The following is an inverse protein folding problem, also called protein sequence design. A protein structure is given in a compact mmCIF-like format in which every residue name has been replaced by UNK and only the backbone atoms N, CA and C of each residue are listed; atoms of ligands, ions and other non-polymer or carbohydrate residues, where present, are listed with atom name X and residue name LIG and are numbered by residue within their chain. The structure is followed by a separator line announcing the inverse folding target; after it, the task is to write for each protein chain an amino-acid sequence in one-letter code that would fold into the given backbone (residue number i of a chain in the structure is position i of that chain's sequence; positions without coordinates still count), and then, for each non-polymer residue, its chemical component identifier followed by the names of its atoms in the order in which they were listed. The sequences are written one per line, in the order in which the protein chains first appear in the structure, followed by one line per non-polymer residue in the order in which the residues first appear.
data_IF_368029705177
#
_entry.id   IF_368029705177
#
_cell.length_a   1.000
_cell.length_b   1.000
_cell.length_c   1.000
_cell.angle_alpha   90.00
_cell.angle_beta   90.00
_cell.angle_gamma   90.00
#
_symmetry.space_group_name_H-M   'P 1'
#
loop_
_entity.id
_entity.type
_entity.pdbx_description
1 polymer ?
#
# COMPACT_ATOMS: atom_id res chain seq x y z
N UNK A 1 8.79 -35.09 -13.91
CA UNK A 1 8.07 -36.69 -13.71
C UNK A 1 7.26 -37.45 -12.82
N UNK A 2 7.55 -36.96 -11.55
CA UNK A 2 6.98 -37.23 -10.43
C UNK A 2 5.70 -36.88 -10.15
N UNK A 3 4.85 -36.15 -10.95
CA UNK A 3 4.13 -35.06 -10.45
C UNK A 3 2.75 -35.89 -11.71
N UNK A 4 2.85 -36.45 -12.62
CA UNK A 4 2.19 -36.95 -13.75
C UNK A 4 1.40 -38.40 -13.30
N UNK A 5 2.68 -39.02 -12.16
CA UNK A 5 1.98 -40.43 -12.07
C UNK A 5 1.07 -40.57 -10.50
N UNK A 6 1.18 -39.32 -9.61
CA UNK A 6 0.14 -39.07 -8.78
C UNK A 6 -0.97 -38.84 -9.53
N UNK A 7 -1.15 -38.02 -10.31
CA UNK A 7 -2.27 -37.31 -10.63
C UNK A 7 -3.39 -38.57 -11.63
N UNK A 8 -2.71 -39.62 -12.01
CA UNK A 8 -3.58 -40.68 -12.45
C UNK A 8 -3.82 -41.56 -11.54
N UNK A 9 -3.37 -41.93 -10.37
CA UNK A 9 -3.62 -43.01 -9.29
C UNK A 9 -4.80 -41.91 -8.55
N UNK A 10 -5.32 -40.50 -8.61
CA UNK A 10 -6.15 -40.15 -7.96
C UNK A 10 -7.27 -39.40 -8.82
N UNK A 11 -7.28 -39.88 -10.02
CA UNK A 11 -8.36 -40.27 -11.14
C UNK A 11 -9.67 -41.28 -10.99
N UNK A 12 -8.87 -42.19 -10.17
CA UNK A 12 -9.64 -44.04 -9.97
C UNK A 12 -10.51 -44.18 -8.90
N UNK A 13 -10.37 -43.25 -8.12
CA UNK A 13 -11.62 -43.80 -6.82
C UNK A 13 -13.10 -43.15 -6.41
N UNK A 14 -13.50 -43.28 -7.00
CA UNK A 14 -15.47 -43.08 -6.96
C UNK A 14 -15.91 -43.26 -5.79
N UNK A 15 -15.00 -42.29 -4.73
CA UNK A 15 -15.54 -42.51 -3.31
C UNK A 15 -16.07 -40.69 -2.90
N UNK A 16 -17.48 -40.72 -2.30
CA UNK A 16 -17.48 -39.18 -2.04
C UNK A 16 -16.66 -38.61 -0.63
N UNK A 17 -16.35 -39.19 -0.07
CA UNK A 17 -15.05 -38.69 0.83
C UNK A 17 -13.76 -37.92 0.22
N UNK A 18 -13.81 -38.47 -1.27
CA UNK A 18 -12.05 -37.93 -2.26
C UNK A 18 -12.85 -36.25 -2.81
N UNK A 19 -14.04 -36.82 -2.50
CA UNK A 19 -14.65 -34.85 -3.48
C UNK A 19 -13.88 -33.83 -2.26
N UNK A 20 -13.89 -33.83 -1.08
CA UNK A 20 -13.49 -32.80 -0.11
C UNK A 20 -11.82 -32.90 -0.01
N UNK A 21 -11.44 -33.78 0.03
CA UNK A 21 -10.09 -33.87 -0.11
C UNK A 21 -9.42 -33.04 -1.59
N UNK A 22 -9.99 -33.92 -3.03
CA UNK A 22 -10.31 -33.28 -3.94
C UNK A 22 -10.01 -31.67 -3.66
N UNK A 23 -10.97 -30.87 -3.45
CA UNK A 23 -11.42 -29.33 -3.69
C UNK A 23 -10.32 -28.78 -2.27
N UNK A 24 -9.33 -29.14 -1.31
CA UNK A 24 -8.96 -28.85 -0.47
C UNK A 24 -7.37 -28.68 -1.40
N UNK A 25 -6.91 -30.42 -2.09
CA UNK A 25 -5.72 -30.23 -3.15
C UNK A 25 -6.03 -29.35 -4.27
N UNK A 26 -6.59 -29.28 -4.83
CA UNK A 26 -6.77 -28.69 -5.73
C UNK A 26 -6.95 -26.92 -5.43
N UNK A 27 -7.08 -26.71 -4.05
CA UNK A 27 -7.34 -25.01 -3.45
C UNK A 27 -5.91 -25.20 -2.82
N UNK A 28 -5.34 -25.97 -2.67
CA UNK A 28 -3.36 -26.11 -2.16
C UNK A 28 -2.58 -25.91 -3.53
N UNK A 29 -3.12 -26.59 -4.89
CA UNK A 29 -2.32 -27.04 -6.30
C UNK A 29 -2.80 -25.37 -6.80
N UNK A 30 -4.45 -24.54 -6.67
CA UNK A 30 -4.19 -23.28 -6.96
C UNK A 30 -2.88 -22.25 -6.58
N UNK A 31 -2.99 -22.42 -4.91
CA UNK A 31 -2.35 -21.66 -4.73
C UNK A 31 -0.49 -22.07 -4.70
N UNK A 32 -0.25 -23.15 -5.05
CA UNK A 32 1.26 -23.30 -5.79
C UNK A 32 1.67 -23.06 -6.87
N UNK A 33 0.86 -23.85 -7.56
CA UNK A 33 0.99 -23.59 -9.14
C UNK A 33 0.88 -21.80 -9.91
N UNK A 34 0.54 -21.00 -9.04
CA UNK A 34 0.82 -19.34 -9.56
C UNK A 34 2.54 -19.32 -9.49
N UNK A 35 3.35 -20.62 -8.68
CA UNK A 35 4.66 -19.85 -8.75
C UNK A 35 5.19 -21.23 -9.92
N UNK A 36 5.75 -20.92 -10.57
CA UNK A 36 6.68 -21.12 -11.88
C UNK A 36 6.07 -22.28 -12.81
N UNK A 37 5.67 -21.24 -13.89
CA UNK A 37 6.28 -21.10 -15.52
C UNK A 37 6.40 -20.29 -15.99
N UNK A 38 7.58 -20.46 -16.39
CA UNK A 38 8.49 -19.20 -17.77
C UNK A 38 9.35 -18.03 -16.79
N UNK A 39 10.42 -17.96 -16.47
CA UNK A 39 11.21 -16.62 -16.37
C UNK A 39 10.87 -15.82 -16.11
N UNK A 40 9.73 -15.37 -16.06
CA UNK A 40 9.29 -13.86 -15.21
C UNK A 40 8.38 -14.13 -14.27
N UNK A 41 9.04 -13.61 -12.90
CA UNK A 41 8.24 -13.53 -11.95
C UNK A 41 6.83 -12.90 -12.30
N UNK A 42 5.69 -13.30 -12.31
CA UNK A 42 4.55 -12.39 -12.60
C UNK A 42 4.23 -11.76 -10.84
N UNK A 43 4.45 -10.63 -11.07
CA UNK A 43 3.75 -10.08 -10.09
C UNK A 43 2.68 -9.84 -9.55
N UNK A 44 2.18 -10.23 -8.53
CA UNK A 44 0.99 -10.59 -7.99
C UNK A 44 0.25 -9.70 -7.66
N UNK A 45 -1.07 -9.60 -8.34
CA UNK A 45 -1.82 -8.60 -7.97
C UNK A 45 -2.54 -7.87 -6.74
N UNK A 46 -1.87 -7.10 -6.04
CA UNK A 46 -2.46 -6.35 -5.21
C UNK A 46 -3.41 -5.96 -4.80
N UNK A 47 -4.17 -4.64 -5.81
CA UNK A 47 -5.16 -3.75 -5.75
C UNK A 47 -5.66 -4.12 -6.85
N UNK A 48 -7.08 -3.87 -7.50
CA UNK A 48 -7.86 -4.24 -8.33
C UNK A 48 -8.84 -3.28 -7.75
N UNK A 49 -8.96 -1.93 -8.41
CA UNK A 49 -10.12 -1.23 -8.44
C UNK A 49 -11.14 -0.93 -9.92
N UNK A 50 -12.49 -1.41 -9.78
CA UNK A 50 -12.89 -1.47 -11.24
C UNK A 50 -14.46 -0.46 -10.94
N UNK A 51 -14.38 0.48 -12.25
CA UNK A 51 -15.73 0.96 -12.24
C UNK A 51 -16.22 1.51 -10.62
N UNK A 52 -14.78 2.28 -9.62
CA UNK A 52 -15.19 2.85 -8.47
C UNK A 52 -15.88 4.51 -8.24
N UNK A 53 -17.31 4.37 -7.74
CA UNK A 53 -17.98 5.60 -7.46
C UNK A 53 -17.83 5.75 -6.22
N UNK A 54 -17.45 7.29 -5.86
CA UNK A 54 -17.91 7.15 -4.04
C UNK A 54 -18.51 8.81 -3.88
N UNK A 55 -19.28 8.91 -2.48
CA UNK A 55 -19.55 10.50 -2.34
C UNK A 55 -19.33 10.33 -0.65
N UNK A 56 -19.36 11.96 -0.55
CA UNK A 56 -19.46 12.24 0.39
C UNK A 56 -20.38 13.09 1.26
N UNK A 57 -21.29 13.05 1.67
CA UNK A 57 -22.45 13.96 2.53
C UNK A 57 -23.34 14.53 1.14
N UNK A 58 -24.00 13.24 0.28
CA UNK A 58 -24.34 12.87 -1.15
C UNK A 58 -23.53 13.70 -1.81
N UNK A 59 -22.49 14.12 -2.16
CA UNK A 59 -21.76 14.91 -3.23
C UNK A 59 -21.15 13.49 -3.47
N UNK A 60 -20.96 13.51 -4.90
CA UNK A 60 -19.52 12.48 -5.81
C UNK A 60 -18.78 12.89 -5.83
N UNK A 61 -17.69 12.50 -5.44
CA UNK A 61 -16.23 12.53 -5.63
C UNK A 61 -14.91 12.04 -6.47
N UNK A 62 -15.47 10.81 -5.94
CA UNK A 62 -14.74 9.86 -6.88
C UNK A 62 -15.75 9.44 -8.29
N UNK A 63 -15.61 9.59 -9.62
CA UNK A 63 -16.22 9.42 -10.64
C UNK A 63 -16.09 8.48 -11.49
N UNK A 64 -16.05 7.05 -11.34
CA UNK A 64 -15.75 6.11 -12.28
C UNK A 64 -13.95 5.85 -12.17
N UNK A 65 -13.55 5.36 -11.42
CA UNK A 65 -11.94 4.94 -11.14
C UNK A 65 -11.54 3.45 -11.43
N UNK A 66 -10.81 3.28 -12.66
CA UNK A 66 -10.55 1.66 -12.79
C UNK A 66 -8.51 1.90 -12.12
N UNK A 67 -8.03 1.22 -11.67
CA UNK A 67 -6.61 1.18 -11.39
C UNK A 67 -6.44 -0.46 -10.81
N UNK A 68 -5.19 -0.61 -11.24
CA UNK A 68 -4.55 -2.44 -10.96
C UNK A 68 -3.33 -1.71 -10.35
N UNK A 69 -2.62 -2.53 -9.10
CA UNK A 69 -1.66 -2.46 -8.06
C UNK A 69 -0.97 -4.07 -8.30
N UNK A 70 0.18 -4.03 -8.59
CA UNK A 70 0.55 -4.75 -8.38
C UNK A 70 1.99 -4.69 -7.43
N UNK A 71 2.59 -6.43 -6.65
CA UNK A 71 3.49 -6.06 -5.65
C UNK A 71 4.67 -5.91 -6.44
N UNK A 72 5.05 -4.98 -6.01
CA UNK A 72 6.68 -4.03 -6.81
C UNK A 72 6.88 -3.45 -7.50
N UNK A 73 5.45 -2.79 -7.98
CA UNK A 73 5.15 -1.77 -8.70
C UNK A 73 4.96 -0.31 -7.93
N UNK A 74 4.86 0.67 -8.36
CA UNK A 74 4.79 2.32 -7.59
C UNK A 74 3.74 2.97 -8.41
N UNK A 75 3.18 3.33 -7.84
CA UNK A 75 1.83 4.29 -8.41
C UNK A 75 2.01 5.60 -7.96
N UNK A 76 1.66 6.50 -9.06
CA UNK A 76 1.94 8.07 -8.10
C UNK A 76 0.45 9.10 -9.31
N UNK A 77 -0.50 9.07 -7.98
CA UNK A 77 -1.47 9.77 -8.20
C UNK A 77 -1.33 11.43 -7.77
N UNK A 78 -1.39 11.93 -9.15
CA UNK A 78 -1.16 13.96 -9.52
C UNK A 78 -2.24 14.70 -9.47
N UNK A 79 -2.59 15.52 -9.24
CA UNK A 79 -4.22 16.16 -9.41
C UNK A 79 -3.80 17.70 -8.60
N UNK A 80 -4.55 18.37 -8.98
CA UNK A 80 -4.91 19.54 -7.83
C UNK A 80 -5.55 19.28 -6.61
N UNK A 81 -5.78 20.56 -5.78
CA UNK A 81 -6.24 19.84 -4.72
C UNK A 81 -7.75 19.98 -4.57
N UNK A 82 -8.48 19.14 -3.93
CA UNK A 82 -9.64 18.58 -3.89
C UNK A 82 -10.20 17.87 -5.24
N UNK A 83 -8.98 17.63 -6.27
CA UNK A 83 -9.13 16.77 -7.02
C UNK A 83 -9.60 14.58 -6.77
N UNK A 84 -9.68 14.90 -5.53
CA UNK A 84 -10.51 13.18 -5.04
C UNK A 84 -9.18 12.38 -4.28
N UNK A 85 -8.09 13.39 -4.58
CA UNK A 85 -6.57 12.00 -4.32
C UNK A 85 -7.34 11.32 -3.09
N UNK A 86 -6.52 11.83 -1.68
CA UNK A 86 -7.32 12.03 -0.45
C UNK A 86 -8.28 11.05 -0.02
N UNK A 87 -9.18 11.24 -1.17
CA UNK A 87 -10.33 10.62 -1.08
C UNK A 87 -10.06 9.06 -1.29
N UNK A 88 -9.62 8.76 -2.52
CA UNK A 88 -9.85 7.12 -2.82
C UNK A 88 -8.75 6.33 -1.35
N UNK A 89 -7.46 7.23 -0.73
CA UNK A 89 -6.74 6.84 -0.14
C UNK A 89 -7.61 6.56 1.38
N UNK A 90 -8.56 7.22 1.64
CA UNK A 90 -9.23 6.92 3.01
C UNK A 90 -10.24 5.99 2.48
N UNK A 91 -11.08 5.73 1.14
CA UNK A 91 -11.66 4.52 0.83
C UNK A 91 -11.36 3.38 1.06
N UNK A 92 -10.15 3.57 0.60
CA UNK A 92 -9.61 2.34 0.66
C UNK A 92 -9.33 1.44 1.84
N UNK A 93 -8.95 2.71 2.83
CA UNK A 93 -8.84 2.31 4.09
C UNK A 93 -10.19 2.33 5.01
N UNK A 94 -11.33 2.18 4.31
CA UNK A 94 -12.08 1.85 5.05
C UNK A 94 -12.63 3.12 6.20
N UNK A 95 -12.86 4.26 5.82
CA UNK A 95 -13.19 5.58 6.22
C UNK A 95 -14.53 5.87 6.47
N UNK A 96 -15.03 6.00 7.52
CA UNK A 96 -16.66 5.88 7.71
C UNK A 96 -17.11 7.16 6.90
N UNK A 97 -16.76 8.10 6.46
CA UNK A 97 -17.09 9.23 5.93
C UNK A 97 -17.74 9.39 4.37
N UNK A 98 -16.86 8.14 3.94
CA UNK A 98 -16.94 8.28 2.42
C UNK A 98 -18.24 6.77 2.30
N UNK A 99 -18.74 6.95 1.32
CA UNK A 99 -19.51 5.96 0.45
C UNK A 99 -19.45 5.84 -0.83
N UNK A 100 -19.29 3.87 -1.02
CA UNK A 100 -18.97 3.30 -2.18
C UNK A 100 -20.28 4.02 -3.07
N UNK A 101 -20.01 4.59 -3.67
CA UNK A 101 -21.92 4.36 -4.63
C UNK A 101 -22.04 3.44 -5.78
N UNK A 102 -20.87 2.85 -6.20
CA UNK A 102 -21.08 1.99 -7.20
C UNK A 102 -19.31 1.43 -7.81
N UNK A 103 -19.22 0.69 -8.42
CA UNK A 103 -17.87 -0.23 -8.83
C UNK A 103 -17.56 -1.09 -7.44
N UNK A 104 -16.18 -1.63 -7.90
CA UNK A 104 -15.81 -2.52 -7.00
C UNK A 104 -14.59 -2.71 -6.90
N UNK A 105 -13.82 -2.57 -5.11
CA UNK A 105 -12.31 -3.37 -5.07
C UNK A 105 -12.16 -4.59 -4.46
N UNK A 106 -11.03 -4.87 -5.10
CA UNK A 106 -10.72 -6.34 -4.55
C UNK A 106 -8.93 -5.76 -3.96
N UNK A 107 -8.65 -6.87 -3.06
CA UNK A 107 -7.65 -6.25 -2.57
C UNK A 107 -7.16 -8.11 -2.29
N UNK A 108 -5.80 -8.24 -2.77
CA UNK A 108 -5.52 -9.77 -2.56
C UNK A 108 -6.51 -11.08 -3.25
N UNK A 109 -7.01 -10.15 -4.18
CA UNK A 109 -8.06 -10.76 -4.75
C UNK A 109 -9.21 -11.34 -4.31
N UNK A 110 -10.06 -10.74 -2.77
CA UNK A 110 -11.33 -10.81 -2.22
C UNK A 110 -11.29 -9.19 -2.35
N UNK A 111 -12.84 -9.49 -1.80
CA UNK A 111 -13.61 -7.97 -1.85
C UNK A 111 -13.19 -7.33 -0.85
N UNK A 112 -12.57 -6.15 -1.21
CA UNK A 112 -12.64 -4.76 0.01
C UNK A 112 -14.09 -4.73 1.19
N UNK A 113 -14.74 -5.26 0.33
CA UNK A 113 -16.08 -4.80 1.42
C UNK A 113 -16.19 -5.79 2.24
N UNK A 114 -15.28 -6.82 2.68
CA UNK A 114 -15.15 -8.35 3.54
C UNK A 114 -14.43 -7.90 4.44
N UNK A 115 -13.72 -6.74 4.75
CA UNK A 115 -12.62 -6.37 6.32
C UNK A 115 -13.11 -5.38 6.32
N UNK A 116 -13.44 -5.18 7.86
CA UNK A 116 -13.20 -3.63 8.24
C UNK A 116 -12.22 -2.92 8.40
N UNK A 117 -11.89 -1.87 9.01
CA UNK A 117 -10.83 -0.89 9.09
C UNK A 117 -9.81 -1.73 9.73
N UNK A 118 -9.79 -2.30 10.54
CA UNK A 118 -8.65 -2.95 11.58
C UNK A 118 -8.21 -4.05 10.69
N UNK A 119 -9.07 -4.97 10.05
CA UNK A 119 -8.76 -6.15 8.83
C UNK A 119 -8.14 -5.63 8.19
N UNK A 120 -8.04 -4.67 7.01
CA UNK A 120 -7.40 -4.17 6.08
C UNK A 120 -5.97 -3.84 6.98
N UNK A 121 -5.30 -3.22 8.12
CA UNK A 121 -4.15 -3.09 8.70
C UNK A 121 -3.84 -4.56 8.55
N UNK A 122 -4.61 -5.08 9.29
CA UNK A 122 -3.81 -6.92 9.36
C UNK A 122 -3.45 -7.42 8.31
N UNK A 123 -4.69 -7.11 7.35
CA UNK A 123 -3.96 -8.29 6.26
C UNK A 123 -3.06 -7.24 5.29
N UNK A 124 -1.87 -6.34 5.97
CA UNK A 124 -1.17 -5.64 5.24
C UNK A 124 -1.61 -4.54 4.53
N UNK A 125 -2.46 -3.55 4.59
CA UNK A 125 -2.76 -2.39 4.06
C UNK A 125 -2.28 -1.52 4.99
N UNK A 126 -1.08 -0.73 4.28
CA UNK A 126 -0.43 0.74 5.15
C UNK A 126 -1.05 2.21 4.80
N UNK A 127 -1.21 3.13 5.87
CA UNK A 127 -1.65 4.72 5.37
C UNK A 127 -0.99 5.18 5.78
N UNK A 128 0.24 6.15 5.08
CA UNK A 128 0.62 7.25 5.38
C UNK A 128 -0.01 8.79 5.40
N UNK A 129 -0.56 8.91 6.96
CA UNK A 129 -1.60 10.43 6.84
C UNK A 129 -0.56 11.71 6.59
N UNK A 130 -1.72 12.38 5.72
CA UNK A 130 -1.09 13.97 5.53
C UNK A 130 -0.81 14.23 6.98
N UNK A 131 -1.45 14.28 7.84
CA UNK A 131 -0.57 14.32 8.97
C UNK A 131 -1.33 13.46 10.19
N UNK A 132 0.15 12.90 10.54
CA UNK A 132 0.10 12.02 11.64
C UNK A 132 -0.78 12.42 12.87
N UNK A 133 -1.66 11.71 13.51
CA UNK A 133 -2.15 12.35 14.88
C UNK A 133 -0.74 12.11 16.22
N UNK A 134 -1.23 12.81 16.95
CA UNK A 134 0.00 12.31 18.11
C UNK A 134 -1.18 11.44 19.32
N UNK A 135 0.26 10.65 19.57
CA UNK A 135 -0.28 9.80 20.72
C UNK A 135 0.04 9.70 22.07
N UNK A 136 -0.13 11.37 23.09
CA UNK A 136 0.32 10.93 24.36
C UNK A 136 0.38 10.34 25.28
N UNK A 137 1.41 9.54 25.68
CA UNK A 137 1.51 9.08 27.03
C UNK A 137 1.99 7.18 26.36
N UNK A 138 1.86 6.70 24.93
CA UNK A 138 2.18 5.89 24.09
C UNK A 138 3.42 6.19 23.59
N UNK A 139 4.57 5.30 24.04
CA UNK A 139 5.93 5.33 23.57
C UNK A 139 6.15 4.70 22.19
N UNK A 140 6.75 4.96 21.46
CA UNK A 140 7.47 4.63 20.13
C UNK A 140 7.85 3.17 20.23
N UNK A 141 8.70 3.09 20.83
CA UNK A 141 9.49 1.51 20.70
C UNK A 141 7.73 0.71 20.82
N UNK A 142 7.34 1.02 22.34
CA UNK A 142 6.00 -0.04 22.59
C UNK A 142 5.09 -0.29 21.39
N UNK A 143 4.23 1.01 21.34
CA UNK A 143 3.64 1.00 19.92
C UNK A 143 4.09 0.29 18.69
N UNK A 144 5.33 0.81 18.43
CA UNK A 144 5.89 -0.56 17.23
C UNK A 144 5.77 -1.90 17.37
N UNK A 145 6.43 -2.38 18.63
CA UNK A 145 6.57 -3.76 18.71
C UNK A 145 5.03 -4.19 19.10
N UNK A 146 4.05 -3.44 19.49
CA UNK A 146 2.74 -4.15 19.32
C UNK A 146 1.88 -4.30 17.96
N UNK A 147 2.34 -3.02 17.21
CA UNK A 147 1.89 -3.04 15.96
C UNK A 147 2.15 -3.81 15.44
N UNK A 148 3.67 -4.06 14.91
CA UNK A 148 4.24 -5.84 14.26
C UNK A 148 3.49 -6.57 14.79
N UNK A 149 3.55 -6.94 16.29
CA UNK A 149 2.79 -8.05 16.70
C UNK A 149 1.69 -8.32 16.40
N UNK A 150 0.69 -7.69 15.91
CA UNK A 150 -0.69 -7.78 15.59
C UNK A 150 -0.84 -8.00 14.24
N UNK A 151 0.13 -7.13 13.26
CA UNK A 151 0.00 -7.60 11.96
C UNK A 151 0.87 -9.01 11.48
N UNK A 152 1.73 -9.13 11.95
CA UNK A 152 2.47 -10.65 11.81
C UNK A 152 1.68 -11.68 12.81
N UNK A 153 1.28 -13.06 11.84
CA UNK A 153 0.59 -14.37 11.81
C UNK A 153 1.51 -14.24 13.55
N UNK A 154 2.85 -14.12 13.22
CA UNK A 154 3.53 -15.22 14.93
C UNK A 154 4.15 -14.05 15.51
N UNK A 155 4.20 -13.74 16.96
CA UNK A 155 4.80 -12.77 17.96
C UNK A 155 6.17 -12.58 17.10
N UNK A 156 6.57 -12.32 16.76
CA UNK A 156 8.15 -11.76 16.42
C UNK A 156 9.57 -11.77 18.09
N UNK A 157 10.54 -12.51 17.99
CA UNK A 157 11.09 -12.82 19.18
C UNK A 157 11.95 -11.72 19.22
N UNK A 158 11.88 -11.06 21.04
CA UNK A 158 12.22 -10.08 20.70
C UNK A 158 13.58 -9.51 20.37
N UNK A 159 14.42 -10.05 20.29
CA UNK A 159 16.10 -9.81 19.67
C UNK A 159 16.02 -9.93 18.06
N UNK A 160 14.84 -10.92 17.19
CA UNK A 160 14.85 -10.35 15.85
C UNK A 160 14.22 -8.98 15.83
N UNK A 161 13.36 -8.65 16.17
CA UNK A 161 12.37 -7.23 16.28
C UNK A 161 13.14 -6.41 16.60
N UNK A 162 14.18 -6.50 17.63
CA UNK A 162 15.08 -5.61 18.03
C UNK A 162 16.58 -4.82 16.62
N UNK A 163 16.83 -6.41 15.95
CA UNK A 163 17.49 -6.37 14.73
C UNK A 163 16.86 -5.47 13.62
N UNK A 164 15.64 -6.17 13.51
CA UNK A 164 14.97 -5.57 12.56
C UNK A 164 14.73 -3.41 12.51
N UNK A 165 14.64 -3.50 13.83
CA UNK A 165 14.00 -2.34 14.45
C UNK A 165 15.24 -1.15 14.31
N UNK A 166 16.65 -1.99 14.70
CA UNK A 166 17.64 -0.58 14.68
C UNK A 166 18.45 -1.00 13.15
N UNK A 167 18.25 -1.90 12.33
CA UNK A 167 18.25 -1.66 11.05
C UNK A 167 17.52 -0.56 10.25
N UNK A 168 16.21 -0.53 10.30
CA UNK A 168 15.11 0.41 9.81
C UNK A 168 15.52 1.77 10.50
N UNK A 169 15.86 1.85 11.45
CA UNK A 169 16.28 3.05 12.05
C UNK A 169 17.34 3.75 11.84
N UNK A 170 18.45 3.03 11.90
CA UNK A 170 19.73 3.34 10.71
C UNK A 170 19.50 3.80 9.73
N UNK A 171 19.13 3.35 8.62
CA UNK A 171 18.73 3.24 7.24
C UNK A 171 17.81 4.85 6.83
N UNK A 172 17.65 5.20 7.93
CA UNK A 172 16.49 6.65 7.73
C UNK A 172 16.64 7.62 9.17
N UNK A 173 18.08 7.46 9.73
CA UNK A 173 18.95 8.30 10.21
C UNK A 173 18.25 8.55 11.84
N UNK A 174 17.76 7.49 12.38
CA UNK A 174 17.25 7.70 13.81
C UNK A 174 17.62 7.39 14.64
N UNK A 175 17.91 8.64 15.57
CA UNK A 175 18.42 8.01 17.21
C UNK A 175 17.70 7.17 17.77
N UNK A 176 17.95 6.64 18.08
CA UNK A 176 17.37 5.47 19.65
C UNK A 176 16.80 6.33 20.65
N UNK A 177 16.52 7.59 20.95
CA UNK A 177 16.18 8.55 21.99
C UNK A 177 14.76 8.18 21.28
N UNK A 178 14.62 8.52 20.27
CA UNK A 178 13.14 8.49 19.47
C UNK A 178 12.15 7.33 20.39
N UNK A 179 12.76 6.24 20.61
CA UNK A 179 12.05 4.88 20.75
C UNK A 179 11.11 5.05 22.50
N UNK A 180 11.79 5.77 23.28
CA UNK A 180 11.38 6.73 24.60
C UNK A 180 10.23 7.55 24.35
N UNK A 181 10.40 8.43 23.41
CA UNK A 181 9.45 9.77 23.14
C UNK A 181 7.72 8.93 22.61
N UNK A 182 7.01 9.94 23.11
CA UNK A 182 5.31 9.61 22.76
C UNK A 182 5.23 9.91 20.99
N UNK A 183 4.41 8.69 20.43
CA UNK A 183 4.25 8.78 19.01
C UNK A 183 3.65 10.17 18.49
N UNK A 184 4.49 10.74 17.73
CA UNK A 184 4.35 12.49 17.11
C UNK A 184 4.23 13.20 17.80
N UNK A 185 4.06 12.91 19.42
CA UNK A 185 4.18 14.56 20.41
C UNK A 185 5.40 14.71 20.54
N UNK A 186 4.99 16.25 20.10
CA UNK A 186 6.29 17.03 19.80
C UNK A 186 7.67 17.33 19.10
N UNK A 187 7.21 16.12 18.14
CA UNK A 187 7.84 15.94 16.79
C UNK A 187 7.70 17.30 15.68
N UNK A 188 9.07 17.10 15.00
CA UNK A 188 8.79 18.28 13.63
C UNK A 188 8.26 17.60 13.16
N UNK A 189 7.63 18.02 11.64
CA UNK A 189 7.04 17.30 10.30
C UNK A 189 7.87 16.34 9.82
N UNK A 190 9.46 16.61 9.75
CA UNK A 190 10.41 15.33 8.87
C UNK A 190 9.98 14.38 10.08
N UNK A 191 10.09 14.66 11.55
CA UNK A 191 10.50 13.54 12.24
C UNK A 191 9.63 12.61 12.35
N UNK A 192 7.79 13.10 12.32
CA UNK A 192 6.42 12.36 11.83
C UNK A 192 7.01 11.48 10.61
N UNK A 193 6.85 11.72 9.31
CA UNK A 193 7.20 11.02 8.17
C UNK A 193 8.25 10.25 8.15
N UNK A 194 9.36 10.58 9.23
CA UNK A 194 10.18 9.45 9.48
C UNK A 194 10.14 8.08 10.16
N UNK A 195 9.18 8.77 10.98
CA UNK A 195 8.25 7.50 11.68
C UNK A 195 7.64 6.62 11.41
N UNK A 196 6.31 7.35 10.41
CA UNK A 196 5.93 6.63 9.65
C UNK A 196 6.46 5.67 8.27
N UNK A 197 7.88 6.68 7.45
CA UNK A 197 8.58 5.12 6.75
C UNK A 197 8.92 4.24 7.84
N UNK A 198 9.52 4.13 9.19
CA UNK A 198 10.02 3.17 10.25
C UNK A 198 9.11 2.37 10.39
N UNK A 199 7.77 2.65 10.71
CA UNK A 199 6.51 1.63 10.78
C UNK A 199 6.44 0.94 9.48
N UNK A 200 5.99 1.74 8.60
CA UNK A 200 5.88 0.67 6.66
C UNK A 200 6.95 0.06 6.67
N UNK A 201 8.07 0.52 7.32
CA UNK A 201 9.38 -0.90 6.80
C UNK A 201 9.43 -1.67 7.73
N UNK A 202 8.76 -1.91 9.11
CA UNK A 202 9.00 -2.99 10.17
C UNK A 202 7.09 -3.58 9.93
N UNK A 203 6.51 -3.41 9.46
CA UNK A 203 4.87 -3.79 9.38
C UNK A 203 5.15 -4.57 7.81
N UNK A 204 6.06 -4.40 6.47
CA UNK A 204 6.01 -4.55 5.83
C UNK A 204 4.87 -5.23 4.61
N UNK A 205 3.96 -4.05 4.51
CA UNK A 205 2.67 -4.30 3.69
C UNK A 205 2.86 -4.92 2.40
N UNK A 206 1.97 -5.11 2.22
CA UNK A 206 1.55 -5.91 0.85
C UNK A 206 1.23 -4.39 -0.38
N UNK A 207 0.46 -3.61 0.52
CA UNK A 207 0.04 -1.95 0.21
C UNK A 207 0.36 -1.09 1.06
N UNK A 208 0.88 0.00 0.20
CA UNK A 208 1.43 0.96 1.21
C UNK A 208 0.57 2.49 0.36
N UNK A 209 -0.15 2.89 0.89
CA UNK A 209 -1.02 4.19 0.10
C UNK A 209 -0.28 5.38 1.05
N UNK A 210 0.34 6.29 0.51
CA UNK A 210 1.19 7.52 0.81
C UNK A 210 1.04 8.69 0.82
N UNK A 211 0.13 9.09 1.54
CA UNK A 211 -0.88 10.86 1.17
C UNK A 211 -0.01 11.66 1.44
N UNK A 212 0.54 12.48 0.31
CA UNK A 212 0.87 13.78 0.42
C UNK A 212 2.32 13.65 1.49
N UNK A 213 3.20 12.99 1.58
CA UNK A 213 4.43 12.48 2.62
C UNK A 213 5.59 13.51 2.57
N UNK A 214 5.63 13.87 1.72
CA UNK A 214 6.10 14.83 1.13
C UNK A 214 6.15 16.74 1.53
N UNK A 215 4.58 16.67 1.82
CA UNK A 215 4.20 17.75 2.53
C UNK A 215 5.08 18.34 3.20
N UNK A 216 5.57 19.90 3.22
CA UNK A 216 6.46 20.48 4.16
C UNK A 216 8.11 19.74 4.46
N UNK A 217 8.57 19.10 3.70
CA UNK A 217 9.58 18.71 4.25
C UNK A 217 10.49 19.35 3.59
N UNK A 218 11.91 19.76 4.07
CA UNK A 218 12.85 19.73 3.81
C UNK A 218 13.78 18.87 2.51
N UNK A 219 14.87 19.09 1.72
CA UNK A 219 15.22 18.10 0.99
C UNK A 219 16.04 16.92 1.56
N UNK A 220 16.58 17.12 3.10
CA UNK A 220 16.96 16.02 3.43
C UNK A 220 16.34 14.89 3.91
N UNK A 221 14.71 15.37 4.69
CA UNK A 221 13.93 14.80 5.04
C UNK A 221 13.04 13.77 3.72
N UNK A 222 13.15 14.73 2.65
CA UNK A 222 12.71 13.62 1.92
C UNK A 222 13.51 13.13 1.15
N UNK A 223 14.41 13.09 0.74
CA UNK A 223 15.64 11.77 0.46
C UNK A 223 15.44 10.60 1.32
N UNK A 224 15.35 11.06 2.82
CA UNK A 224 14.85 10.07 4.03
C UNK A 224 13.25 9.23 3.35
N UNK A 225 12.32 9.62 2.91
CA UNK A 225 11.04 9.26 2.79
C UNK A 225 11.40 8.86 1.63
N UNK A 226 11.92 8.84 0.37
CA UNK A 226 12.08 8.25 -0.50
C UNK A 226 12.84 6.96 -0.48
N UNK A 227 14.10 7.26 0.21
CA UNK A 227 14.78 5.95 0.62
C UNK A 227 13.71 5.00 1.23
N UNK A 228 12.90 5.63 2.48
CA UNK A 228 12.35 3.94 2.87
C UNK A 228 10.96 3.68 2.13
N UNK A 229 10.42 4.11 1.60
CA UNK A 229 9.52 3.98 0.14
C UNK A 229 10.02 2.98 -0.82
N UNK A 230 11.68 3.22 -1.45
CA UNK A 230 12.43 2.42 -2.45
C UNK A 230 12.71 1.18 -2.03
N UNK A 231 13.22 0.83 -0.35
CA UNK A 231 13.45 -0.06 0.23
C UNK A 231 12.57 -1.07 0.62
N UNK A 232 11.23 -0.53 0.50
CA UNK A 232 9.81 -1.44 0.87
C UNK A 232 9.31 -2.00 -0.48
N UNK A 233 9.58 -1.00 -1.42
CA UNK A 233 8.55 -1.40 -2.62
C UNK A 233 8.97 -2.60 -2.82
N UNK A 234 10.00 -3.27 -3.00
CA UNK A 234 11.03 -4.51 -3.96
C UNK A 234 9.52 -5.41 -3.35
N UNK A 235 8.84 -5.46 -2.52
CA UNK A 235 7.79 -6.49 -2.26
C UNK A 235 6.24 -6.10 -2.17
N UNK A 236 5.68 -4.67 -2.33
CA UNK A 236 4.64 -3.89 -1.93
C UNK A 236 3.83 -3.08 -2.95
N UNK A 237 2.97 -3.25 -3.33
CA UNK A 237 2.45 -2.17 -3.79
C UNK A 237 2.14 -1.05 -3.54
N UNK A 238 2.42 0.23 -3.89
CA UNK A 238 3.10 1.71 -3.45
C UNK A 238 1.88 2.65 -4.17
N UNK A 239 0.94 3.23 -3.65
CA UNK A 239 0.22 3.98 -3.95
C UNK A 239 0.70 5.21 -3.35
N UNK A 240 1.36 6.72 -4.85
CA UNK A 240 1.87 7.61 -3.71
C UNK A 240 1.08 8.63 -4.19
N UNK A 241 0.35 9.32 -3.32
CA UNK A 241 -0.27 10.68 -3.50
C UNK A 241 0.55 12.15 -3.06
N UNK A 242 1.07 12.58 -4.06
CA UNK A 242 1.65 14.09 -4.16
C UNK A 242 0.97 15.27 -5.18
N UNK A 243 1.55 16.23 -4.95
CA UNK A 243 1.86 17.16 -6.11
C UNK A 243 2.80 17.57 -6.28
N UNK A 244 3.99 17.08 -6.20
CA UNK A 244 5.38 17.53 -6.11
C UNK A 244 6.06 16.71 -6.44
N UNK A 245 6.52 17.24 -7.86
CA UNK A 245 7.56 16.09 -8.95
C UNK A 245 8.88 15.69 -8.18
N UNK A 246 9.62 16.77 -7.34
CA UNK A 246 10.81 16.36 -6.08
C UNK A 246 10.47 14.47 -5.37
N UNK A 247 9.75 14.28 -4.68
CA UNK A 247 9.37 13.16 -4.21
C UNK A 247 9.43 12.00 -5.36
N UNK A 248 8.87 12.33 -6.66
CA UNK A 248 8.66 11.02 -8.05
C UNK A 248 10.31 11.07 -8.72
N UNK A 249 11.00 12.00 -8.42
CA UNK A 249 12.54 11.90 -8.93
C UNK A 249 13.29 11.55 -8.09
N UNK A 250 12.98 11.14 -7.22
CA UNK A 250 13.70 10.20 -5.49
C UNK A 250 13.20 8.52 -5.91
N UNK A 251 11.95 8.70 -6.34
CA UNK A 251 11.24 7.29 -6.02
C UNK A 251 11.09 6.62 -7.42
N UNK A 252 11.17 6.97 -8.25
CA UNK A 252 10.81 6.85 -9.83
C UNK A 252 9.48 5.87 -9.75
N UNK A 253 8.15 6.06 -9.56
CA UNK A 253 7.24 5.45 -10.11
C UNK A 253 6.95 4.97 -11.33
N UNK A 254 6.55 3.79 -11.48
CA UNK A 254 6.47 2.95 -12.92
C UNK A 254 5.45 3.61 -13.40
N UNK A 255 4.17 4.19 -12.84
CA UNK A 255 3.30 4.61 -13.30
C UNK A 255 2.33 6.18 -12.73
N UNK A 256 2.28 7.18 -13.53
CA UNK A 256 1.43 7.91 -13.14
C UNK A 256 0.27 8.27 -13.79
N UNK A 257 -0.78 8.79 -12.79
CA UNK A 257 -2.01 9.14 -13.03
C UNK A 257 -2.18 10.43 -12.75
N UNK A 258 -3.04 11.52 -14.07
CA UNK A 258 -3.47 12.41 -13.81
C UNK A 258 -4.91 12.59 -13.13
N UNK A 259 -5.18 12.95 -12.31
CA UNK A 259 -6.44 13.31 -11.64
C UNK A 259 -7.24 14.19 -11.43
N UNK A 260 -8.46 14.81 -11.88
CA UNK A 260 -9.41 15.48 -12.16
C UNK A 260 -10.31 15.88 -11.92
N UNK A 261 -10.73 16.50 -10.87
CA UNK A 261 -12.81 16.21 -10.64
C UNK A 261 -12.95 14.74 -10.48
N UNK A 262 -12.32 13.89 -9.51
CA UNK A 262 -12.69 12.22 -9.07
C UNK A 262 -12.41 11.43 -10.60
N UNK A 263 -11.55 11.88 -11.85
CA UNK A 263 -11.40 10.34 -12.69
C UNK A 263 -9.94 10.74 -13.06
N UNK A 264 -8.97 9.74 -13.42
CA UNK A 264 -7.78 9.50 -13.98
C UNK A 264 -8.41 10.18 -15.43
N UNK A 265 -7.80 11.43 -15.59
CA UNK A 265 -8.11 11.96 -17.50
C UNK A 265 -6.83 11.28 -18.25
N UNK A 266 -5.63 11.15 -17.64
CA UNK A 266 -4.38 10.12 -18.27
C UNK A 266 -3.50 9.78 -17.23
N UNK A 267 -3.38 8.62 -18.05
CA UNK A 267 -2.27 7.25 -17.15
C UNK A 267 -1.40 7.48 -18.22
N UNK A 268 0.08 7.30 -17.48
CA UNK A 268 1.50 6.89 -18.08
C UNK A 268 2.31 6.68 -17.71
N UNK A 269 3.84 6.63 -18.08
CA UNK A 269 5.12 6.20 -17.67
C UNK A 269 5.51 7.77 -16.57
N UNK A 270 6.77 7.93 -16.14
CA UNK A 270 7.05 8.60 -15.25
C UNK A 270 7.08 10.46 -15.88
N UNK A 271 7.25 10.03 -17.53
CA UNK A 271 7.44 10.99 -18.05
C UNK A 271 5.87 12.14 -17.92
N UNK A 272 4.80 11.69 -17.74
CA UNK A 272 3.75 12.21 -17.38
C UNK A 272 4.40 13.29 -16.00
N UNK A 273 4.70 12.95 -15.31
CA UNK A 273 4.93 13.84 -13.93
C UNK A 273 5.51 14.68 -14.19
N UNK A 274 6.72 15.08 -15.77
CA UNK A 274 7.22 16.13 -15.97
C UNK A 274 6.40 16.39 -16.57
N UNK A 275 5.61 16.18 -17.37
CA UNK A 275 4.83 17.05 -18.66
C UNK A 275 3.63 17.64 -17.57
N UNK A 276 3.05 17.69 -16.35
CA UNK A 276 1.89 17.86 -15.30
C UNK A 276 3.05 19.04 -14.77
N UNK A 277 3.88 18.85 -14.33
CA UNK A 277 4.59 20.04 -13.93
C UNK A 277 5.34 21.06 -14.66
N UNK A 278 5.58 20.85 -16.24
CA UNK A 278 5.97 21.80 -17.07
C UNK A 278 4.58 22.30 -17.42
N UNK A 279 3.85 21.82 -17.80
CA UNK A 279 2.03 22.29 -18.57
C UNK A 279 1.40 22.81 -17.57
N UNK A 280 0.91 22.00 -16.19
CA UNK A 280 -0.41 22.15 -15.82
C UNK A 280 -1.06 21.05 -15.69
N UNK A 281 -2.50 21.43 -15.99
CA UNK A 281 -3.12 20.84 -15.70
C UNK A 281 -4.32 20.88 -16.91
N UNK A 282 -4.19 22.42 -17.46
CA UNK A 282 -5.07 22.90 -18.02
C UNK A 282 -5.64 22.25 -19.79
N UNK A 283 -4.25 21.67 -20.27
CA UNK A 283 -4.53 21.16 -21.54
C UNK A 283 -5.17 19.54 -21.42
N UNK A 284 -5.00 19.06 -19.89
CA UNK A 284 -6.47 17.98 -20.21
C UNK A 284 -7.53 18.24 -19.53
N UNK A 285 -7.89 19.07 -19.89
CA UNK A 285 -9.24 18.98 -19.75
C UNK A 285 -9.90 20.25 -20.96
N UNK A 286 -8.80 20.12 -22.02
CA UNK A 286 -9.34 20.64 -23.54
C UNK A 286 -9.73 19.22 -24.43
#
# INVERSE_FOLDING_TARGET
MVNALVFDSLLNLGNPKTAILRRIFLHSLIKVNHVHLIGETLSELVLDIRGLHVSVDGNEIIKGIDLEIKSGEIHAIMGRNGAGKSTLAHVLMGHPAYEITSGEIYYLGKSLDEYDVFERARAGMFLSFQYPPSIPGVQVGNFLKKSVNNVREENVKAREFRKELNSAMEKLEMDRSFLSRYVNDGFSGGEKKRLEMLQMMLLKPSLALLDETDSGLDIDALRLVAKGINETAENTGVLVITHYQRLLDLVKPDYVHAMIDGKFVKSGGPELALELEDKGYDWLEA
#
